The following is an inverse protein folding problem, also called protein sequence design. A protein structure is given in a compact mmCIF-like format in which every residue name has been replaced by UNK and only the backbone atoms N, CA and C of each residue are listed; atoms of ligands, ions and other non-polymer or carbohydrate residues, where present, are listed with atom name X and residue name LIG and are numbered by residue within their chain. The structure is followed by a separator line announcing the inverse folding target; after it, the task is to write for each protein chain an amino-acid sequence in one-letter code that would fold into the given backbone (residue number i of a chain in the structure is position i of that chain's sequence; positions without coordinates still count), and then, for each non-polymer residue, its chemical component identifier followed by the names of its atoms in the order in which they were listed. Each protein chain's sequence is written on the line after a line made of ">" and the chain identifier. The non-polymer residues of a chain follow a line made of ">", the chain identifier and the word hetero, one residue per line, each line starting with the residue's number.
data_IF_985039514255
#
_entry.id   IF_985039514255
#
_cell.length_a   1.000
_cell.length_b   1.000
_cell.length_c   1.000
_cell.angle_alpha   90.00
_cell.angle_beta   90.00
_cell.angle_gamma   90.00
#
_symmetry.space_group_name_H-M   'P 1'
#
loop_
_entity.id
_entity.type
_entity.pdbx_description
1 polymer ?
#
# COMPACT_ATOMS: atom_id res chain seq x y z
N UNK A 1 -14.53 -6.11 12.11
CA UNK A 1 -13.31 -7.00 12.65
C UNK A 1 -12.77 -7.76 11.77
N UNK A 2 -12.14 -6.66 10.68
CA UNK A 2 -11.28 -7.51 9.21
C UNK A 2 -9.62 -7.29 9.22
N UNK A 3 -9.28 -6.67 9.94
CA UNK A 3 -7.53 -6.14 9.68
C UNK A 3 -7.19 -7.56 10.42
N UNK A 4 -7.53 -8.51 11.32
CA UNK A 4 -6.71 -9.68 12.10
C UNK A 4 -6.61 -10.73 11.26
N UNK A 5 -7.47 -10.64 9.79
CA UNK A 5 -7.72 -11.62 8.59
C UNK A 5 -6.26 -11.23 8.24
N UNK A 6 -6.21 -9.62 7.61
CA UNK A 6 -5.51 -9.93 6.80
C UNK A 6 -4.20 -9.81 7.39
N UNK A 7 -3.52 -9.31 8.64
CA UNK A 7 -2.21 -9.28 9.86
C UNK A 7 -2.11 -10.71 9.50
N UNK A 8 -2.94 -11.33 9.61
CA UNK A 8 -2.63 -13.01 9.60
C UNK A 8 -2.20 -13.35 8.30
N UNK A 9 -2.70 -13.25 7.50
CA UNK A 9 -2.50 -13.54 6.11
C UNK A 9 -1.03 -13.23 5.23
N UNK A 10 -0.69 -11.83 5.94
CA UNK A 10 0.57 -11.04 5.52
C UNK A 10 1.64 -12.47 6.26
N UNK A 11 1.90 -12.33 7.52
CA UNK A 11 2.66 -12.72 8.18
C UNK A 11 2.70 -14.74 7.81
N UNK A 12 1.55 -15.05 7.03
CA UNK A 12 1.86 -16.72 6.83
C UNK A 12 2.60 -16.34 5.30
N UNK A 13 1.98 -15.64 4.62
CA UNK A 13 2.80 -15.00 3.43
C UNK A 13 3.98 -15.12 3.29
N UNK A 14 4.10 -14.08 4.20
CA UNK A 14 5.65 -14.08 4.78
C UNK A 14 7.14 -15.23 5.05
N UNK A 15 6.52 -15.72 6.05
CA UNK A 15 6.89 -16.73 6.28
C UNK A 15 7.10 -18.04 5.55
N UNK A 16 6.18 -18.19 4.60
CA UNK A 16 5.93 -19.18 3.39
C UNK A 16 7.07 -18.91 2.60
N UNK A 17 7.35 -17.17 2.27
CA UNK A 17 8.48 -17.14 1.26
C UNK A 17 9.99 -17.35 1.95
N UNK A 18 9.96 -16.55 2.88
CA UNK A 18 11.26 -16.91 3.19
C UNK A 18 11.42 -18.36 3.46
N UNK A 19 10.51 -19.08 3.89
CA UNK A 19 11.33 -20.51 4.12
C UNK A 19 11.22 -20.82 2.11
N UNK A 20 10.46 -20.66 1.55
CA UNK A 20 11.30 -21.10 -0.39
C UNK A 20 11.88 -20.42 -0.19
N UNK A 21 12.11 -18.96 0.01
CA UNK A 21 13.50 -18.45 -0.14
C UNK A 21 14.83 -19.42 0.43
N UNK A 22 14.63 -19.72 1.53
CA UNK A 22 15.74 -20.66 2.44
C UNK A 22 16.27 -21.71 1.80
N UNK A 23 15.21 -22.79 1.22
CA UNK A 23 15.32 -23.92 0.99
C UNK A 23 15.66 -23.99 -0.35
N UNK A 24 15.17 -22.74 -1.79
CA UNK A 24 15.40 -22.76 -3.04
C UNK A 24 16.78 -22.45 -3.36
N UNK A 25 17.52 -23.71 -3.63
CA UNK A 25 18.69 -23.86 -4.03
C UNK A 25 19.11 -23.69 -5.74
N UNK A 26 20.08 -23.06 -6.32
CA UNK A 26 20.56 -22.67 -7.31
C UNK A 26 19.63 -24.32 -8.37
N UNK A 27 18.53 -24.02 -9.52
CA UNK A 27 18.66 -24.75 -10.15
C UNK A 27 19.62 -25.59 -10.74
N UNK A 28 19.74 -26.70 -10.55
CA UNK A 28 21.37 -27.80 -10.73
C UNK A 28 20.86 -27.98 -12.03
N UNK A 29 20.35 -27.79 -12.76
CA UNK A 29 19.71 -28.25 -14.37
C UNK A 29 20.99 -27.75 -15.40
N UNK A 30 21.76 -28.65 -15.97
CA UNK A 30 22.69 -28.65 -17.19
C UNK A 30 21.76 -27.77 -18.18
N UNK A 31 22.37 -27.04 -18.87
CA UNK A 31 22.08 -26.10 -19.81
C UNK A 31 22.11 -26.91 -21.58
N UNK A 32 20.74 -27.62 -21.90
CA UNK A 32 20.90 -28.66 -23.22
C UNK A 32 21.99 -27.82 -24.22
N UNK A 33 22.29 -28.84 -25.06
CA UNK A 33 23.33 -28.18 -26.20
C UNK A 33 22.40 -27.69 -27.24
N UNK A 34 23.20 -26.21 -27.61
CA UNK A 34 22.12 -25.55 -28.60
C UNK A 34 21.17 -24.44 -27.48
N UNK A 35 20.99 -24.78 -26.45
CA UNK A 35 20.57 -23.63 -25.79
C UNK A 35 21.41 -21.84 -25.50
N UNK A 36 20.99 -20.99 -25.07
CA UNK A 36 21.63 -20.04 -24.90
C UNK A 36 21.96 -19.54 -23.29
N UNK A 37 23.42 -19.45 -22.95
CA UNK A 37 23.22 -19.71 -21.48
C UNK A 37 23.85 -17.90 -21.34
N UNK A 38 22.89 -17.26 -20.70
CA UNK A 38 22.96 -16.09 -20.66
C UNK A 38 23.99 -15.74 -18.98
N UNK A 39 24.64 -14.92 -19.06
CA UNK A 39 25.29 -14.52 -17.57
C UNK A 39 24.70 -14.13 -16.49
N UNK A 40 24.53 -14.78 -15.63
CA UNK A 40 23.54 -14.31 -14.46
C UNK A 40 23.61 -13.00 -13.83
N UNK A 41 22.03 -12.93 -14.12
CA UNK A 41 21.10 -11.57 -13.51
C UNK A 41 22.08 -11.25 -12.30
N UNK A 42 21.73 -10.16 -11.75
CA UNK A 42 21.90 -9.95 -9.92
C UNK A 42 21.32 -10.06 -9.61
N UNK A 43 21.10 -11.03 -8.31
CA UNK A 43 19.68 -11.09 -7.61
C UNK A 43 19.08 -9.87 -6.59
N UNK A 44 19.96 -8.52 -6.13
CA UNK A 44 19.69 -7.49 -5.77
C UNK A 44 18.85 -6.49 -6.63
N UNK A 45 19.56 -7.20 -7.75
CA UNK A 45 19.13 -5.67 -8.92
C UNK A 45 17.76 -5.92 -9.37
N UNK A 46 17.74 -7.54 -9.58
CA UNK A 46 15.79 -8.02 -9.63
C UNK A 46 15.30 -7.73 -8.09
N UNK A 47 15.50 -8.00 -7.30
CA UNK A 47 14.77 -7.54 -6.26
C UNK A 47 14.30 -5.80 -6.10
N UNK A 48 15.24 -5.13 -6.27
CA UNK A 48 15.39 -3.61 -6.36
C UNK A 48 14.38 -3.04 -7.35
N UNK A 49 14.55 -3.94 -8.41
CA UNK A 49 13.25 -3.58 -9.80
C UNK A 49 11.67 -4.20 -9.54
N UNK A 50 11.51 -5.17 -8.38
CA UNK A 50 10.59 -5.54 -8.27
C UNK A 50 9.65 -4.77 -7.12
N UNK A 51 10.43 -4.17 -6.13
CA UNK A 51 10.17 -3.00 -4.70
C UNK A 51 10.46 -2.02 -5.77
N UNK A 52 11.22 -1.41 -6.23
CA UNK A 52 11.53 0.08 -6.42
C UNK A 52 9.79 0.32 -7.57
N UNK A 53 9.35 -0.35 -9.18
CA UNK A 53 9.23 -0.20 -9.13
C UNK A 53 6.82 0.27 -8.87
N UNK A 54 6.41 -0.39 -8.33
CA UNK A 54 5.26 -0.58 -7.60
C UNK A 54 5.55 0.77 -6.43
N UNK A 55 6.53 0.86 -5.86
CA UNK A 55 6.65 2.07 -5.05
C UNK A 55 6.84 3.35 -5.93
N UNK A 56 7.67 3.25 -6.72
CA UNK A 56 7.59 4.61 -7.56
C UNK A 56 6.97 4.87 -8.84
N UNK A 57 5.69 3.59 -8.97
CA UNK A 57 4.32 4.17 -9.60
C UNK A 57 3.08 4.71 -8.11
N UNK A 58 3.08 4.08 -6.95
CA UNK A 58 2.51 4.62 -6.14
C UNK A 58 2.99 5.74 -5.92
N UNK A 59 3.92 6.47 -5.81
CA UNK A 59 4.44 7.56 -5.40
C UNK A 59 4.18 8.30 -6.68
N UNK A 60 4.25 8.27 -7.92
CA UNK A 60 3.47 8.93 -9.08
C UNK A 60 2.26 9.32 -9.24
N UNK A 61 1.54 8.39 -8.75
CA UNK A 61 0.39 8.66 -8.97
C UNK A 61 0.01 9.27 -7.71
N UNK A 62 0.54 8.95 -6.46
CA UNK A 62 0.07 9.77 -5.13
C UNK A 62 0.15 11.90 -5.53
N UNK A 63 1.80 11.76 -5.90
CA UNK A 63 1.75 12.83 -6.53
C UNK A 63 0.83 13.69 -7.65
N UNK A 64 0.16 13.08 -8.92
CA UNK A 64 -0.84 13.33 -9.72
C UNK A 64 -2.46 13.65 -9.37
N UNK A 65 -2.63 12.42 -8.01
CA UNK A 65 -3.66 12.62 -7.44
C UNK A 65 -4.01 14.05 -6.76
N UNK A 66 -2.71 13.77 -6.02
CA UNK A 66 -2.76 14.81 -4.21
C UNK A 66 -1.99 16.54 -4.74
N UNK A 67 -1.39 16.36 -5.53
CA UNK A 67 -0.73 17.52 -5.75
C UNK A 67 -1.57 18.38 -5.79
N UNK A 68 -2.43 18.29 -7.01
CA UNK A 68 -3.16 19.68 -7.21
C UNK A 68 -4.12 20.32 -6.70
N UNK A 69 -4.49 19.59 -5.42
CA UNK A 69 -5.65 19.85 -4.52
C UNK A 69 -4.41 20.53 -3.25
N UNK A 70 -3.41 20.20 -3.19
CA UNK A 70 -2.39 20.77 -2.08
C UNK A 70 -1.88 22.06 -2.84
N UNK A 71 -1.60 22.52 -4.40
CA UNK A 71 -1.64 23.55 -4.54
C UNK A 71 -2.57 24.36 -4.61
N UNK A 72 -3.91 24.18 -4.40
CA UNK A 72 -5.05 24.89 -4.21
C UNK A 72 -5.39 25.13 -2.35
N UNK A 73 -4.61 24.55 -2.09
CA UNK A 73 -4.53 24.89 -0.71
C UNK A 73 -5.43 23.80 0.38
N UNK A 74 -6.24 22.48 -0.19
CA UNK A 74 -6.96 21.94 -0.10
C UNK A 74 -5.50 20.98 0.79
N UNK A 75 -6.32 20.66 2.04
CA UNK A 75 -5.42 19.85 3.46
C UNK A 75 -5.53 18.23 2.76
N UNK A 76 -4.67 17.35 3.10
CA UNK A 76 -4.32 15.98 2.72
C UNK A 76 -5.12 15.16 3.83
N UNK A 77 -5.79 16.16 4.78
CA UNK A 77 -6.51 14.90 5.74
C UNK A 77 -7.84 15.05 5.51
N UNK A 78 -9.17 14.84 5.78
CA UNK A 78 -10.68 14.71 5.66
C UNK A 78 -10.54 15.63 6.98
N UNK A 79 -11.22 16.82 6.79
CA UNK A 79 -11.62 18.13 7.57
C UNK A 79 -12.52 17.00 8.77
N UNK A 80 -12.66 17.78 9.90
CA UNK A 80 -13.17 16.61 10.95
C UNK A 80 -14.28 17.94 10.87
N UNK A 81 -15.52 17.22 11.15
CA UNK A 81 -16.81 16.97 11.48
C UNK A 81 -17.11 18.15 12.53
N UNK A 82 -17.76 19.42 12.15
CA UNK A 82 -18.06 20.09 13.59
C UNK A 82 -19.68 19.52 13.81
N UNK A 83 -19.81 19.16 14.99
CA UNK A 83 -21.63 19.06 15.59
C UNK A 83 -22.06 20.35 15.14
N UNK A 84 -23.03 20.32 14.40
CA UNK A 84 -24.19 21.65 14.52
C UNK A 84 -24.15 21.65 16.36
N UNK A 85 -24.24 22.80 15.96
CA UNK A 85 -24.50 23.25 17.57
C UNK A 85 -26.04 23.88 17.82
N UNK A 86 -26.92 22.99 17.38
CA UNK A 86 -28.20 22.98 17.80
C UNK A 86 -28.50 24.11 18.90
N UNK A 87 -28.50 25.48 18.87
CA UNK A 87 -28.90 26.38 19.85
C UNK A 87 -30.05 25.95 20.59
N UNK A 88 -29.64 25.91 22.12
CA UNK A 88 -30.93 25.43 22.71
C UNK A 88 -31.78 26.54 22.91
N UNK A 89 -31.72 27.77 22.37
CA UNK A 89 -32.65 28.63 22.04
C UNK A 89 -34.17 28.39 21.45
N UNK A 90 -34.54 27.18 20.29
CA UNK A 90 -35.63 27.07 19.88
C UNK A 90 -36.38 26.00 20.76
N UNK A 91 -35.88 25.63 21.67
CA UNK A 91 -36.82 24.60 22.66
C UNK A 91 -37.19 25.43 23.99
N UNK A 92 -37.28 26.74 23.78
CA UNK A 92 -37.72 27.70 25.11
C UNK A 92 -39.22 28.42 24.83
N UNK A 93 -39.74 28.27 23.24
CA UNK A 93 -40.59 29.55 22.62
C UNK A 93 -42.02 28.65 21.93
N UNK A 94 -42.23 27.51 22.93
CA UNK A 94 -43.16 26.84 22.44
C UNK A 94 -44.59 26.45 23.67
N UNK A 95 -44.68 27.12 24.92
CA UNK A 95 -45.24 27.26 25.80
C UNK A 95 -46.10 28.49 26.01
N UNK A 96 -46.93 28.71 25.04
CA UNK A 96 -47.82 30.08 26.01
C UNK A 96 -49.92 29.62 25.29
N UNK A 97 -50.54 30.24 25.94
CA UNK A 97 -51.40 29.90 27.08
C UNK A 97 -52.18 28.63 26.44
#
# INVERSE_FOLDING_TARGET
>A
MTNSFARRALTLGAAVAAVTAAVAGPAAADVPTGWSNPSHVNPLHFITLIVFIPVAAALVISFLVLLPGVLRGEGLLPKAHKPSSESPVERAGHTHP
#
